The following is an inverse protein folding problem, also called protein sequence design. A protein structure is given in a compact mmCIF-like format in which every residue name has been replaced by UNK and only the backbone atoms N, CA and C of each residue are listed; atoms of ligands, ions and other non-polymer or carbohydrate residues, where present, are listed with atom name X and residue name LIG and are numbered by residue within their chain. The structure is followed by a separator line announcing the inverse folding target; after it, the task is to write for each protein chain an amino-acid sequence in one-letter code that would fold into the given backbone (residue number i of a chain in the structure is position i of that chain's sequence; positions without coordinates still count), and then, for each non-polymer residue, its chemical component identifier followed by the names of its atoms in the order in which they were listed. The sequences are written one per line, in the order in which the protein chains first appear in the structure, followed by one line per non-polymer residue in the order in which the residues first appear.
data_IF_680574518608
#
_entry.id   IF_680574518608
#
_cell.length_a   1.000
_cell.length_b   1.000
_cell.length_c   1.000
_cell.angle_alpha   90.00
_cell.angle_beta   90.00
_cell.angle_gamma   90.00
#
_symmetry.space_group_name_H-M   'P 1'
#
loop_
_entity.id
_entity.type
_entity.pdbx_description
1 polymer ?
#
# COMPACT_ATOMS: atom_id res chain seq x y z
N UNK A 1 18.88 -29.92 5.17
CA UNK A 1 17.58 -29.31 6.43
C UNK A 1 18.25 -27.55 6.78
N UNK A 2 18.86 -27.96 7.51
CA UNK A 2 19.46 -26.28 8.51
C UNK A 2 19.85 -25.26 7.32
N UNK A 3 20.89 -25.76 6.27
CA UNK A 3 21.31 -25.15 5.27
C UNK A 3 20.36 -24.31 4.16
N UNK A 4 19.44 -25.59 3.94
CA UNK A 4 18.00 -24.95 3.03
C UNK A 4 17.09 -23.99 3.67
N UNK A 5 17.08 -24.55 4.95
CA UNK A 5 16.26 -23.47 5.57
C UNK A 5 16.67 -22.21 5.77
N UNK A 6 18.16 -21.91 5.65
CA UNK A 6 18.73 -20.64 5.70
C UNK A 6 18.53 -20.14 4.52
N UNK A 7 19.21 -21.02 3.24
CA UNK A 7 18.74 -20.23 1.85
C UNK A 7 17.22 -19.69 1.33
N UNK A 8 16.21 -20.26 2.01
CA UNK A 8 15.12 -20.24 1.72
C UNK A 8 14.86 -18.87 2.86
N UNK A 9 15.32 -18.99 3.27
CA UNK A 9 14.97 -17.59 4.50
C UNK A 9 15.44 -16.62 3.88
N UNK A 10 16.89 -16.32 3.81
CA UNK A 10 17.31 -15.03 2.82
C UNK A 10 16.73 -15.28 1.45
N UNK A 11 16.26 -15.84 0.48
CA UNK A 11 16.14 -15.42 -0.12
C UNK A 11 14.27 -14.76 -0.24
N UNK A 12 13.52 -15.12 1.14
CA UNK A 12 12.67 -15.12 1.44
C UNK A 12 12.50 -13.50 2.11
N UNK A 13 13.56 -13.05 2.93
CA UNK A 13 13.89 -11.67 3.36
C UNK A 13 14.39 -10.58 2.31
N UNK A 14 15.04 -11.07 1.25
CA UNK A 14 15.97 -9.90 0.24
C UNK A 14 14.63 -10.00 -0.67
N UNK A 15 13.53 -10.74 -1.13
CA UNK A 15 12.21 -10.24 -1.65
C UNK A 15 11.09 -9.25 -1.29
N UNK A 16 11.05 -9.29 0.33
CA UNK A 16 10.60 -8.03 0.92
C UNK A 16 11.03 -6.65 1.04
N UNK A 17 9.94 -5.76 0.44
CA UNK A 17 10.14 -4.43 0.60
C UNK A 17 8.76 -3.56 1.58
N UNK A 18 9.68 -3.36 2.76
CA UNK A 18 8.30 -2.47 3.83
C UNK A 18 9.10 -1.23 3.85
N UNK A 19 7.86 -0.51 3.51
CA UNK A 19 7.82 0.72 3.82
C UNK A 19 6.56 1.81 3.80
N UNK A 20 6.59 3.17 4.43
CA UNK A 20 5.60 3.89 4.39
C UNK A 20 5.93 5.19 3.34
N UNK A 21 4.57 5.95 3.47
CA UNK A 21 4.61 7.33 2.56
C UNK A 21 4.52 8.26 3.50
N UNK A 22 5.06 9.23 3.75
CA UNK A 22 5.07 10.14 4.97
C UNK A 22 5.36 11.50 3.83
N UNK A 23 4.06 12.24 4.20
CA UNK A 23 3.95 13.56 3.40
C UNK A 23 3.08 14.78 4.15
N UNK A 24 3.09 15.72 3.90
CA UNK A 24 2.19 17.39 4.46
C UNK A 24 0.65 16.74 3.55
N UNK A 25 -0.27 17.12 4.07
CA UNK A 25 -1.50 17.36 4.33
C UNK A 25 -2.23 17.74 2.46
N UNK A 26 -2.83 17.01 2.05
CA UNK A 26 -2.89 17.02 0.31
C UNK A 26 -1.90 16.91 -0.43
N UNK A 27 -0.79 16.14 -0.03
CA UNK A 27 -0.01 15.96 -1.55
C UNK A 27 0.13 14.95 -2.11
N UNK A 28 -1.43 14.16 -1.88
CA UNK A 28 -1.45 13.03 -2.79
C UNK A 28 -1.45 11.79 -2.59
N UNK A 29 -0.17 11.67 -1.16
CA UNK A 29 -0.30 10.37 -0.29
C UNK A 29 -1.40 8.68 -0.71
N UNK A 30 -2.34 9.46 -0.78
CA UNK A 30 -3.53 8.90 -0.82
C UNK A 30 -3.75 7.74 -2.43
N UNK A 31 -3.73 8.87 -3.20
CA UNK A 31 -3.80 8.79 -4.66
C UNK A 31 -2.56 8.02 -5.05
N UNK A 32 -1.03 8.41 -4.50
CA UNK A 32 -0.02 7.46 -4.63
C UNK A 32 -0.37 6.06 -4.27
N UNK A 33 -0.92 5.70 -2.76
CA UNK A 33 -1.02 4.63 -2.66
C UNK A 33 -2.20 3.92 -3.32
N UNK A 34 -2.94 4.48 -4.03
CA UNK A 34 -4.02 4.14 -5.00
C UNK A 34 -3.26 3.08 -6.03
N UNK A 35 -2.80 3.61 -6.81
CA UNK A 35 -1.75 3.66 -7.60
C UNK A 35 -0.94 2.55 -7.99
N UNK A 36 0.03 2.61 -6.25
CA UNK A 36 0.66 1.40 -6.34
C UNK A 36 0.33 0.33 -6.26
N UNK A 37 -1.24 0.22 -5.20
CA UNK A 37 -1.84 -1.03 -5.29
C UNK A 37 -2.38 -1.96 -6.48
N UNK A 38 -2.90 -0.60 -7.31
CA UNK A 38 -3.40 -0.95 -8.86
C UNK A 38 -2.37 -1.79 -9.82
N UNK A 39 -1.06 -1.00 -9.60
CA UNK A 39 -0.08 -1.50 -10.16
C UNK A 39 0.72 -3.07 -9.77
N UNK A 40 0.65 -3.36 -7.97
CA UNK A 40 0.77 -4.39 -7.58
C UNK A 40 -0.58 -5.62 -7.65
N UNK A 41 -1.48 -5.30 -8.33
CA UNK A 41 -2.67 -6.38 -8.97
C UNK A 41 -3.45 -6.19 -7.63
N UNK A 42 -3.34 -5.70 -6.33
CA UNK A 42 -3.87 -5.27 -5.44
C UNK A 42 -5.52 -4.09 -5.53
N UNK A 43 -6.08 -4.76 -6.23
CA UNK A 43 -7.43 -4.36 -7.35
C UNK A 43 -8.77 -4.02 -5.97
N UNK A 44 -9.07 -4.53 -4.73
CA UNK A 44 -9.56 -4.52 -4.19
C UNK A 44 -9.25 -3.62 -2.97
N UNK A 45 -7.52 -3.57 -2.44
CA UNK A 45 -7.60 -2.93 -1.18
C UNK A 45 -7.48 -1.35 -2.14
N UNK A 46 -7.12 -1.02 -3.72
CA UNK A 46 -6.78 -0.22 -4.33
C UNK A 46 -8.48 0.82 -4.18
N UNK A 47 -9.24 0.08 -4.50
CA UNK A 47 -10.97 0.37 -4.55
C UNK A 47 -10.59 1.14 -3.02
N UNK A 48 -10.93 0.15 -1.74
CA UNK A 48 -11.04 0.77 -0.50
C UNK A 48 -10.11 1.81 -0.52
N UNK A 49 -9.51 1.81 -0.69
CA UNK A 49 -8.01 3.10 0.05
C UNK A 49 -9.27 4.49 -1.17
N UNK A 50 -9.36 4.38 -2.39
CA UNK A 50 -10.19 4.79 -2.91
C UNK A 50 -11.65 5.47 -2.45
N UNK A 51 -12.33 4.33 -2.40
CA UNK A 51 -13.55 4.91 -1.14
C UNK A 51 -13.53 5.47 0.22
N UNK A 52 -12.74 5.02 0.87
CA UNK A 52 -12.40 5.80 2.06
C UNK A 52 -12.34 6.94 2.18
N UNK A 53 -11.10 7.49 0.88
CA UNK A 53 -10.80 8.96 0.34
C UNK A 53 -12.41 9.58 -0.08
N UNK A 54 -13.14 9.10 -0.77
CA UNK A 54 -14.48 9.52 -1.04
C UNK A 54 -15.36 10.16 -0.49
N UNK A 55 -15.09 9.01 0.97
CA UNK A 55 -16.26 9.24 2.38
C UNK A 55 -15.78 10.71 2.83
N UNK A 56 -14.50 10.90 3.32
CA UNK A 56 -14.25 11.85 4.14
C UNK A 56 -14.22 12.98 3.23
N UNK A 57 -14.32 13.25 1.81
CA UNK A 57 -14.73 14.53 1.18
C UNK A 57 -16.76 14.73 1.33
N UNK A 58 -17.20 13.77 1.80
CA UNK A 58 -18.82 14.00 1.95
C UNK A 58 -19.23 14.24 3.35
N UNK A 59 -18.53 15.12 3.45
CA UNK A 59 -19.04 16.00 4.70
C UNK A 59 -19.81 17.07 3.96
N UNK A 60 -21.32 17.06 3.62
CA UNK A 60 -22.34 18.07 3.80
C UNK A 60 -21.67 19.39 4.07
N UNK A 61 -21.36 20.15 3.60
CA UNK A 61 -21.73 21.56 4.24
C UNK A 61 -22.77 22.18 4.49
N UNK A 62 -23.73 21.63 4.26
CA UNK A 62 -25.30 21.95 4.94
C UNK A 62 -25.25 21.47 6.05
#
# INVERSE_FOLDING_TARGET
MSIELQSELEIAVDRRRNFAIISHPDAGKTTLTEKLLLYGGAIHEAGAVKARRAQRKATSDW
#
